data_IF_834198761572
#
_entry.id   IF_834198761572
#
_cell.length_a   1.000
_cell.length_b   1.000
_cell.length_c   1.000
_cell.angle_alpha   90.00
_cell.angle_beta   90.00
_cell.angle_gamma   90.00
#
_symmetry.space_group_name_H-M   'P 1'
#
loop_
_entity.id
_entity.type
_entity.pdbx_description
1 polymer ?
#
# COMPACT_ATOMS: atom_id res chain seq x y z
N UNK A 1 -24.52 7.72 -9.23
CA UNK A 1 -23.56 8.63 -8.68
C UNK A 1 -22.55 8.60 -9.12
N UNK A 2 -22.09 9.06 -10.64
CA UNK A 2 -21.20 9.40 -11.18
C UNK A 2 -19.77 9.74 -10.56
N UNK A 3 -18.52 9.26 -10.59
CA UNK A 3 -17.32 9.74 -10.41
C UNK A 3 -16.89 10.94 -10.90
N UNK A 4 -16.18 12.06 -10.11
CA UNK A 4 -16.11 13.30 -11.00
C UNK A 4 -15.29 12.85 -11.51
N UNK A 5 -15.11 13.59 -12.64
CA UNK A 5 -14.20 13.79 -13.77
C UNK A 5 -12.77 14.22 -13.04
N UNK A 6 -11.82 13.08 -12.62
CA UNK A 6 -10.26 13.24 -12.60
C UNK A 6 -9.73 13.73 -13.86
N UNK A 7 -9.44 14.77 -14.26
CA UNK A 7 -8.65 15.35 -15.31
C UNK A 7 -9.35 15.40 -16.70
N UNK A 8 -10.98 15.25 -16.60
CA UNK A 8 -11.58 15.70 -17.61
C UNK A 8 -11.81 13.70 -18.35
N UNK A 9 -11.40 12.86 -17.51
CA UNK A 9 -11.83 11.79 -18.10
C UNK A 9 -13.39 11.10 -17.30
N UNK A 10 -14.02 11.37 -18.33
CA UNK A 10 -15.50 10.93 -18.16
C UNK A 10 -16.03 10.19 -19.48
N UNK A 11 -15.59 10.04 -20.63
CA UNK A 11 -16.46 9.19 -21.67
C UNK A 11 -15.00 8.60 -22.42
N UNK A 12 -15.27 7.50 -22.87
CA UNK A 12 -14.14 5.99 -23.55
C UNK A 12 -13.31 6.61 -24.57
N UNK A 13 -12.79 8.19 -24.88
CA UNK A 13 -11.95 8.29 -25.45
C UNK A 13 -11.15 9.25 -25.35
N UNK A 14 -9.76 8.70 -24.89
CA UNK A 14 -8.51 9.34 -24.21
C UNK A 14 -8.42 10.92 -24.56
N UNK A 15 -8.46 11.20 -25.99
CA UNK A 15 -8.09 12.43 -26.91
C UNK A 15 -8.96 12.67 -28.20
N UNK A 16 -10.08 12.10 -27.49
CA UNK A 16 -10.99 12.11 -28.99
C UNK A 16 -11.12 10.98 -30.51
N UNK A 17 -10.93 11.67 -31.03
CA UNK A 17 -11.00 10.59 -32.47
C UNK A 17 -9.26 10.09 -32.74
N UNK A 18 -8.71 10.75 -31.45
CA UNK A 18 -6.94 10.34 -32.02
C UNK A 18 -6.35 8.97 -31.19
N UNK A 19 -6.02 7.78 -31.82
CA UNK A 19 -5.51 6.96 -31.71
C UNK A 19 -4.48 7.16 -30.89
N UNK A 20 -4.55 6.57 -29.42
CA UNK A 20 -3.30 6.80 -28.75
C UNK A 20 -2.68 5.53 -28.38
N UNK A 21 -1.68 4.81 -28.80
CA UNK A 21 -0.97 3.77 -28.40
C UNK A 21 -1.41 3.32 -26.73
N UNK A 22 -1.01 4.22 -26.09
CA UNK A 22 -0.32 4.12 -25.06
C UNK A 22 -0.65 5.58 -23.88
N UNK A 23 -1.28 5.09 -23.34
CA UNK A 23 -1.51 6.65 -22.04
C UNK A 23 -1.79 5.93 -20.72
N UNK A 24 -0.82 5.34 -19.24
CA UNK A 24 -1.12 4.58 -18.39
C UNK A 24 -1.73 5.57 -17.52
N UNK A 25 -1.25 7.16 -17.38
CA UNK A 25 -1.64 8.54 -16.98
C UNK A 25 -3.50 8.66 -16.81
N UNK A 26 -3.79 8.11 -18.17
CA UNK A 26 -5.44 8.41 -18.04
C UNK A 26 -5.71 6.97 -17.83
N UNK A 27 -5.72 5.89 -18.31
CA UNK A 27 -6.17 4.57 -18.46
C UNK A 27 -6.23 4.36 -17.23
N UNK A 28 -5.08 3.76 -16.57
CA UNK A 28 -4.80 3.28 -15.21
C UNK A 28 -5.30 4.13 -14.14
N UNK A 29 -4.99 5.85 -14.21
CA UNK A 29 -5.67 6.60 -12.85
C UNK A 29 -6.91 7.18 -13.54
N UNK A 30 -7.86 6.63 -14.59
CA UNK A 30 -9.60 6.54 -14.41
C UNK A 30 -10.09 5.94 -13.07
N UNK A 31 -9.31 4.51 -13.24
CA UNK A 31 -10.01 3.53 -11.82
C UNK A 31 -9.32 3.66 -10.72
N UNK A 32 -7.31 4.10 -10.68
CA UNK A 32 -6.68 4.13 -9.98
C UNK A 32 -6.26 5.74 -9.55
N UNK A 33 -6.74 6.38 -10.36
CA UNK A 33 -6.80 7.70 -9.56
C UNK A 33 -7.17 8.45 -8.26
N UNK A 34 -8.09 7.52 -7.55
CA UNK A 34 -8.24 8.08 -6.31
C UNK A 34 -7.46 7.59 -5.55
N UNK A 35 -6.46 6.80 -5.30
CA UNK A 35 -5.57 6.31 -4.82
C UNK A 35 -4.27 6.09 -5.12
N UNK A 36 -3.78 5.24 -6.04
CA UNK A 36 -2.24 4.62 -6.35
C UNK A 36 -2.03 5.44 -7.26
N UNK A 37 -2.80 5.94 -8.57
CA UNK A 37 -1.55 6.95 -8.96
C UNK A 37 -1.31 8.81 -8.37
N UNK A 38 -2.23 9.19 -7.62
CA UNK A 38 -1.48 10.27 -6.92
C UNK A 38 -0.42 9.78 -5.78
N UNK A 39 -0.73 8.89 -5.35
CA UNK A 39 0.80 8.22 -4.42
C UNK A 39 1.88 8.36 -5.46
N UNK A 40 1.94 7.61 -6.38
CA UNK A 40 3.15 7.27 -7.27
C UNK A 40 3.87 8.51 -8.03
N UNK A 41 2.44 9.06 -8.08
CA UNK A 41 2.90 10.83 -8.63
C UNK A 41 3.59 11.32 -7.26
N UNK A 42 3.14 11.29 -6.92
CA UNK A 42 3.39 11.98 -5.25
C UNK A 42 2.48 13.63 -5.08
N UNK A 43 1.27 13.73 -5.58
CA UNK A 43 0.38 14.33 -5.84
C UNK A 43 -0.35 13.82 -4.21
N UNK A 44 -0.30 12.96 -3.92
CA UNK A 44 -0.39 12.98 -2.61
C UNK A 44 0.57 12.86 -1.70
N UNK A 45 0.46 13.10 -0.50
CA UNK A 45 1.75 13.13 1.11
C UNK A 45 2.92 13.25 0.21
N UNK A 46 3.09 14.52 -1.07
CA UNK A 46 4.54 14.90 -1.39
C UNK A 46 5.32 14.26 -1.68
N UNK A 47 5.46 12.64 -1.52
CA UNK A 47 6.66 11.57 -1.81
C UNK A 47 6.42 11.25 -2.97
N UNK A 48 6.71 11.68 -4.01
CA UNK A 48 6.78 11.00 -5.48
C UNK A 48 7.72 9.84 -5.77
N UNK A 49 6.89 8.50 -5.83
CA UNK A 49 8.01 7.40 -6.09
C UNK A 49 8.90 7.23 -7.23
N UNK A 50 10.28 7.19 -6.64
CA UNK A 50 11.38 6.96 -7.22
C UNK A 50 11.79 6.34 -8.96
N UNK A 51 10.45 4.94 -8.94
CA UNK A 51 10.35 4.89 -10.50
C UNK A 51 10.00 5.81 -11.49
N UNK A 52 8.70 6.50 -10.66
CA UNK A 52 7.97 7.57 -11.26
C UNK A 52 8.87 8.34 -11.99
N UNK A 53 10.23 9.04 -10.89
CA UNK A 53 10.88 10.37 -10.98
C UNK A 53 11.78 10.03 -12.25
N UNK A 54 12.08 8.19 -12.40
CA UNK A 54 13.48 7.75 -13.34
C UNK A 54 12.56 7.43 -14.87
N UNK A 55 10.76 7.71 -14.67
CA UNK A 55 10.18 7.87 -16.18
C UNK A 55 9.48 6.57 -16.21
N UNK A 56 9.66 5.85 -15.77
CA UNK A 56 8.85 4.05 -15.53
C UNK A 56 7.51 4.66 -14.66
N UNK A 57 6.66 3.82 -15.66
CA UNK A 57 4.64 3.78 -15.83
C UNK A 57 4.83 2.52 -15.32
N UNK A 58 3.42 2.24 -15.14
CA UNK A 58 2.89 1.47 -14.07
C UNK A 58 3.15 -0.14 -14.96
N UNK A 59 2.83 -0.32 -16.37
CA UNK A 59 3.21 -1.42 -17.12
C UNK A 59 4.67 -2.07 -16.94
N UNK A 60 6.04 -0.97 -16.85
CA UNK A 60 7.17 -1.27 -16.37
C UNK A 60 6.90 -2.77 -15.23
N UNK A 61 6.36 -2.25 -14.41
CA UNK A 61 5.91 -3.32 -12.91
C UNK A 61 5.01 -4.14 -13.41
N UNK A 62 4.09 -3.66 -13.84
CA UNK A 62 2.75 -4.56 -14.47
C UNK A 62 2.58 -4.89 -15.20
N UNK A 63 2.66 -6.41 -15.89
CA UNK A 63 3.11 -6.98 -17.09
C UNK A 63 1.97 -7.73 -17.50
N UNK A 64 1.77 -7.80 -19.09
CA UNK A 64 0.57 -8.06 -19.08
C UNK A 64 -0.51 -9.75 -18.97
N UNK A 65 0.78 -10.65 -18.58
CA UNK A 65 0.57 -11.69 -17.59
C UNK A 65 -0.03 -11.55 -16.30
N UNK A 66 0.08 -10.74 -15.77
CA UNK A 66 -0.46 -10.69 -14.72
C UNK A 66 -2.02 -9.68 -14.55
N UNK A 67 -2.17 -8.75 -15.64
CA UNK A 67 -3.30 -8.43 -15.76
C UNK A 67 -4.45 -9.23 -16.64
N UNK A 68 -3.86 -9.84 -17.33
CA UNK A 68 -4.71 -10.74 -18.50
C UNK A 68 -4.75 -12.31 -17.77
N UNK A 69 -4.24 -13.03 -16.95
CA UNK A 69 -3.89 -14.07 -16.18
C UNK A 69 -3.11 -14.49 -17.76
N UNK A 70 -2.85 -16.00 -16.32
CA UNK A 70 -1.82 -17.22 -17.14
C UNK A 70 -2.40 -18.30 -17.84
N UNK A 71 -3.86 -17.90 -17.85
CA UNK A 71 -4.95 -19.28 -17.45
C UNK A 71 -5.11 -20.32 -16.22
N UNK A 72 -4.53 -19.58 -15.30
CA UNK A 72 -4.93 -20.82 -13.75
C UNK A 72 -5.66 -19.61 -13.06
N UNK A 73 -6.02 -20.62 -12.36
CA UNK A 73 -7.29 -19.79 -11.39
C UNK A 73 -6.61 -20.60 -9.87
N UNK A 74 -5.91 -18.77 -9.69
CA UNK A 74 -5.57 -18.75 -8.17
C UNK A 74 -6.96 -17.81 -7.17
N UNK A 75 -6.55 -18.58 -5.51
CA UNK A 75 -7.36 -18.68 -5.12
C UNK A 75 -7.52 -17.02 -4.94
N UNK A 76 -6.88 -16.13 -4.56
CA UNK A 76 -6.22 -14.69 -4.53
C UNK A 76 -5.17 -14.14 -5.58
N UNK A 77 -5.34 -12.87 -5.44
CA UNK A 77 -4.68 -11.94 -6.26
C UNK A 77 -3.34 -12.32 -5.77
N UNK A 78 -3.32 -12.53 -4.31
CA UNK A 78 -1.84 -12.88 -4.15
C UNK A 78 -0.60 -14.03 -4.29
N UNK A 79 -1.65 -14.91 -4.71
CA UNK A 79 -0.97 -16.35 -5.32
C UNK A 79 -0.55 -16.47 -6.55
N UNK A 80 -1.00 -14.73 -7.54
CA UNK A 80 -0.56 -14.92 -8.93
C UNK A 80 0.98 -14.70 -8.57
N UNK A 81 1.78 -15.86 -9.62
CA UNK A 81 2.94 -15.86 -9.30
C UNK A 81 3.67 -14.64 -10.17
N UNK A 82 3.34 -14.26 -11.35
CA UNK A 82 3.67 -13.36 -12.11
C UNK A 82 3.99 -11.72 -11.58
N UNK A 83 3.32 -11.74 -10.62
CA UNK A 83 3.12 -10.21 -9.72
C UNK A 83 4.33 -9.47 -9.65
N UNK A 84 4.12 -7.81 -9.32
CA UNK A 84 5.26 -7.52 -9.31
C UNK A 84 6.03 -7.48 -8.34
N UNK A 85 7.73 -7.90 -8.03
CA UNK A 85 7.70 -7.97 -6.98
C UNK A 85 9.55 -7.14 -7.33
N UNK A 86 9.90 -6.73 -6.09
CA UNK A 86 11.03 -5.70 -6.24
C UNK A 86 12.58 -6.50 -6.94
N UNK A 87 12.65 -7.80 -6.50
CA UNK A 87 13.64 -8.88 -7.15
C UNK A 87 13.41 -8.93 -8.35
N UNK A 88 12.57 -8.53 -8.89
CA UNK A 88 12.35 -9.00 -10.47
C UNK A 88 13.45 -7.98 -11.62
N UNK A 89 13.66 -6.89 -10.71
CA UNK A 89 14.68 -6.28 -11.02
C UNK A 89 15.42 -5.93 -9.85
N UNK A 90 15.51 -5.56 -8.67
CA UNK A 90 16.67 -6.22 -7.87
C UNK A 90 17.01 -7.12 -7.47
N UNK A 91 17.92 -8.28 -7.95
CA UNK A 91 17.87 -9.66 -7.94
C UNK A 91 18.95 -9.84 -6.80
N UNK A 92 20.35 -8.57 -6.72
CA UNK A 92 21.19 -8.64 -5.49
C UNK A 92 20.87 -7.62 -5.14
N UNK A 93 21.23 -7.28 -3.66
CA UNK A 93 21.31 -6.26 -2.89
C UNK A 93 22.53 -5.84 -3.04
N UNK A 94 22.87 -5.48 -4.07
CA UNK A 94 24.33 -5.10 -4.15
C UNK A 94 24.57 -3.63 -3.99
N UNK A 95 24.86 -3.39 -2.62
CA UNK A 95 25.64 -2.10 -2.25
C UNK A 95 26.76 -2.27 -1.40
N UNK A 96 27.83 -1.54 -2.23
CA UNK A 96 29.16 -1.48 -1.34
C UNK A 96 29.03 -0.85 -0.52
N UNK A 97 27.66 -0.31 0.53
CA UNK A 97 28.12 0.35 1.87
C UNK A 97 27.53 -0.85 2.90
N UNK A 98 28.81 -1.14 3.36
CA UNK A 98 28.32 -2.33 4.62
C UNK A 98 26.50 -2.16 5.16
N UNK A 99 26.55 -1.00 6.05
CA UNK A 99 24.97 -1.03 6.19
C UNK A 99 24.05 -0.97 5.76
N UNK A 100 24.28 -1.13 4.86
CA UNK A 100 23.13 -1.34 3.65
C UNK A 100 23.22 -2.91 3.51
N UNK A 101 23.80 -3.65 3.50
CA UNK A 101 23.86 -4.66 3.07
C UNK A 101 23.34 -5.69 4.69
N UNK A 102 24.12 -4.65 5.75
CA UNK A 102 23.78 -5.60 6.99
C UNK A 102 22.37 -5.40 7.38
N UNK A 103 21.57 -4.44 7.06
CA UNK A 103 20.38 -3.82 7.05
C UNK A 103 19.10 -4.98 6.38
N UNK A 104 19.75 -5.60 4.99
CA UNK A 104 19.12 -6.08 4.00
C UNK A 104 18.75 -7.40 4.56
N UNK A 105 20.27 -7.79 5.14
CA UNK A 105 20.38 -9.83 5.70
C UNK A 105 19.85 -9.49 7.31
N UNK A 106 19.73 -8.46 7.56
CA UNK A 106 18.98 -8.33 9.62
C UNK A 106 16.93 -9.00 8.83
N UNK A 107 16.40 -7.94 8.36
CA UNK A 107 15.17 -8.02 7.92
C UNK A 107 14.61 -9.09 6.85
N UNK A 108 15.77 -9.45 5.96
CA UNK A 108 14.91 -10.48 5.08
C UNK A 108 14.29 -11.54 5.54
N UNK A 109 13.08 -11.34 5.08
CA UNK A 109 11.56 -12.21 5.70
C UNK A 109 11.02 -11.61 6.81
N UNK A 110 11.46 -10.81 7.72
CA UNK A 110 10.41 -10.29 8.94
C UNK A 110 10.33 -9.01 8.54
N UNK A 111 11.02 -8.00 7.86
CA UNK A 111 10.31 -6.29 6.95
C UNK A 111 9.84 -6.80 5.36
N UNK A 112 8.79 -6.17 5.07
CA UNK A 112 8.32 -6.02 3.48
C UNK A 112 9.76 -4.82 3.02
N UNK A 113 10.05 -5.16 1.85
CA UNK A 113 10.66 -3.92 1.09
C UNK A 113 9.74 -2.21 1.27
N UNK A 114 8.61 -2.68 1.02
CA UNK A 114 7.51 -1.31 1.60
C UNK A 114 7.68 -0.75 2.93
N UNK A 115 7.80 -2.08 4.04
CA UNK A 115 7.66 -1.55 5.12
C UNK A 115 9.03 -0.14 5.31
N UNK A 116 10.14 -0.38 4.62
CA UNK A 116 11.46 0.47 4.89
C UNK A 116 11.57 1.49 3.48
N UNK A 117 10.82 0.98 2.77
CA UNK A 117 10.99 1.69 1.22
C UNK A 117 10.07 2.47 1.26
N UNK A 118 8.94 1.94 1.50
CA UNK A 118 7.47 3.31 1.13
C UNK A 118 8.05 4.73 1.68
N UNK A 119 7.76 5.86 1.47
CA UNK A 119 8.08 7.34 2.04
C UNK A 119 6.71 7.70 1.83
N UNK A 120 6.64 9.14 2.88
CA UNK A 120 5.96 9.75 2.55
C UNK A 120 4.33 9.05 3.53
N UNK A 121 3.30 9.71 3.49
CA UNK A 121 1.88 9.78 3.91
C UNK A 121 1.20 8.83 2.60
N UNK A 122 0.29 7.98 2.69
CA UNK A 122 -0.38 7.51 1.75
C UNK A 122 -2.24 7.58 2.31
N UNK A 123 -2.98 7.90 1.30
CA UNK A 123 -4.27 7.48 1.96
C UNK A 123 -5.02 6.99 2.33
N UNK A 124 -5.15 7.01 3.22
CA UNK A 124 -6.06 5.87 4.32
C UNK A 124 -7.72 6.53 4.16
N UNK A 125 -9.15 5.20 3.81
CA UNK A 125 -9.85 5.63 3.99
C UNK A 125 -10.49 5.53 5.29
N UNK A 126 -11.33 6.25 6.18
CA UNK A 126 -11.63 6.27 7.40
C UNK A 126 -13.06 6.61 7.30
N UNK A 127 -14.10 5.49 7.89
CA UNK A 127 -15.76 6.00 7.96
C UNK A 127 -15.84 6.02 6.65
N UNK A 128 -15.48 5.46 5.30
CA UNK A 128 -16.41 5.78 4.38
C UNK A 128 -17.30 5.87 3.73
N UNK A 129 -17.73 4.23 4.21
CA UNK A 129 -19.25 3.29 4.80
C UNK A 129 -19.83 3.94 5.59
N UNK A 130 -19.71 4.61 6.33
CA UNK A 130 -20.58 5.10 7.10
C UNK A 130 -21.24 6.62 7.34
N UNK A 131 -22.38 6.75 6.53
CA UNK A 131 -22.63 7.92 6.81
C UNK A 131 -22.32 9.09 5.66
N UNK A 132 -22.85 10.10 5.91
CA UNK A 132 -22.52 11.44 5.21
C UNK A 132 -20.57 11.84 5.00
N UNK A 133 -20.02 11.23 6.24
CA UNK A 133 -18.57 11.88 6.52
C UNK A 133 -17.36 10.68 5.39
N UNK A 134 -17.23 11.31 4.58
CA UNK A 134 -16.47 10.74 3.85
C UNK A 134 -14.98 11.35 4.13
N UNK A 135 -14.04 10.81 4.95
CA UNK A 135 -13.10 11.20 5.37
C UNK A 135 -11.61 10.39 4.73
N UNK A 136 -10.94 11.21 3.94
CA UNK A 136 -9.57 10.53 3.60
C UNK A 136 -8.50 11.11 3.75
N UNK A 137 -7.50 10.39 5.35
CA UNK A 137 -6.61 11.02 6.04
C UNK A 137 -5.34 10.44 5.38
N UNK A 138 -4.01 11.48 5.15
CA UNK A 138 -2.88 10.97 4.62
C UNK A 138 -2.64 9.99 6.09
N UNK A 139 -1.99 8.87 5.81
CA UNK A 139 -1.48 8.32 6.91
C UNK A 139 -0.43 7.54 6.65
N UNK A 140 0.55 6.99 7.39
CA UNK A 140 1.48 6.17 7.31
C UNK A 140 1.44 5.19 8.27
N UNK A 141 1.49 3.69 8.28
CA UNK A 141 0.83 2.46 9.14
C UNK A 141 1.88 1.55 9.36
N UNK A 142 2.77 0.99 9.94
CA UNK A 142 3.45 -0.22 10.07
C UNK A 142 3.18 -0.95 11.13
N UNK A 143 2.85 -2.72 10.88
CA UNK A 143 2.15 -3.50 11.97
C UNK A 143 2.78 -4.92 10.79
N UNK A 144 2.24 -6.35 11.78
CA UNK A 144 2.51 -7.11 11.55
C UNK A 144 1.32 -7.63 9.87
N UNK A 145 2.04 -7.80 9.18
CA UNK A 145 1.09 -8.52 8.04
C UNK A 145 0.02 -9.42 8.30
N UNK A 146 -0.86 -9.27 7.96
CA UNK A 146 -2.05 -10.08 7.94
C UNK A 146 -2.36 -11.26 7.47
N UNK A 147 -1.71 -11.24 6.27
CA UNK A 147 -1.16 -12.17 5.67
C UNK A 147 -0.03 -13.54 5.51
N UNK A 148 0.91 -12.79 5.90
CA UNK A 148 2.24 -13.04 6.44
C UNK A 148 2.49 -12.80 7.74
N UNK A 149 2.27 -13.28 9.03
CA UNK A 149 2.26 -12.66 10.32
C UNK A 149 3.85 -12.52 11.02
N UNK A 150 4.94 -13.59 10.21
CA UNK A 150 6.47 -13.06 10.39
C UNK A 150 6.97 -11.65 10.25
N UNK A 151 5.93 -11.34 9.06
CA UNK A 151 6.57 -9.89 8.19
C UNK A 151 6.07 -9.14 9.09
N UNK A 152 6.60 -8.00 9.14
CA UNK A 152 6.19 -6.06 9.46
C UNK A 152 6.14 -5.51 8.04
N UNK A 153 5.08 -4.92 7.22
CA UNK A 153 4.64 -4.04 6.03
C UNK A 153 4.01 -3.09 6.43
N UNK A 154 3.61 -2.01 5.15
CA UNK A 154 2.60 -0.83 5.61
C UNK A 154 1.47 -1.57 5.70
N UNK A 155 0.35 -1.25 6.58
CA UNK A 155 -1.11 -1.41 6.70
C UNK A 155 -1.50 -0.54 5.55
N UNK A 156 -2.59 -0.78 5.43
CA UNK A 156 -4.31 0.10 5.01
C UNK A 156 -5.32 -0.24 5.65
N UNK A 157 -5.73 0.66 6.26
CA UNK A 157 -6.96 0.68 6.53
C UNK A 157 -8.27 0.48 5.37
N UNK A 158 -9.29 -0.59 5.40
CA UNK A 158 -10.00 -0.73 4.22
C UNK A 158 -11.16 -0.11 5.58
N UNK A 159 -11.71 1.10 4.88
CA UNK A 159 -13.35 1.44 5.55
C UNK A 159 -14.24 0.65 5.70
N UNK A 160 -14.05 -0.59 6.09
CA UNK A 160 -15.13 -1.77 6.32
C UNK A 160 -15.36 -0.95 8.24
N UNK A 161 -16.70 -0.83 8.67
CA UNK A 161 -16.88 -0.47 9.87
C UNK A 161 -18.38 -1.76 10.12
N UNK A 162 -18.22 -1.28 11.77
CA UNK A 162 -19.41 -2.75 11.74
C UNK A 162 -20.72 -2.57 11.11
N UNK A 163 -21.26 -1.06 10.90
CA UNK A 163 -22.31 -1.26 10.43
C UNK A 163 -22.65 -0.18 8.85
N UNK A 164 -21.47 -1.16 8.47
CA UNK A 164 -21.54 -0.84 6.93
C UNK A 164 -22.26 -1.40 6.00
N UNK A 165 -23.12 -2.39 6.33
CA UNK A 165 -23.93 -3.32 5.24
C UNK A 165 -25.46 -3.41 6.48
N UNK A 166 -25.29 -2.35 7.23
CA UNK A 166 -26.89 -2.20 7.88
C UNK A 166 -27.92 -1.89 7.12
N UNK A 167 -27.67 -0.55 6.09
CA UNK A 167 -28.54 0.29 5.24
C UNK A 167 -29.75 -1.05 4.36
N UNK A 168 -28.38 -2.42 3.97
CA UNK A 168 -28.73 -3.07 3.08
C UNK A 168 -29.62 -4.21 3.94
N UNK A 169 -29.92 -3.89 5.42
CA UNK A 169 -30.11 -5.02 6.12
C UNK A 169 -29.34 -5.84 6.51
N UNK A 170 -28.20 -6.20 6.21
CA UNK A 170 -27.30 -6.99 6.67
C UNK A 170 -26.37 -6.59 7.29
N UNK A 171 -26.33 -7.80 8.32
CA UNK A 171 -25.66 -7.92 9.74
C UNK A 171 -24.22 -8.13 9.29
N UNK A 172 -23.23 -7.65 9.95
CA UNK A 172 -21.95 -8.68 10.02
C UNK A 172 -21.64 -8.91 11.22
N UNK A 173 -22.02 -9.98 11.89
CA UNK A 173 -22.32 -10.96 12.70
C UNK A 173 -20.64 -11.35 13.19
N UNK A 174 -19.41 -11.50 12.30
CA UNK A 174 -18.42 -11.89 12.25
C UNK A 174 -17.59 -10.82 11.93
N UNK A 175 -17.55 -9.59 12.32
CA UNK A 175 -16.96 -8.82 11.96
C UNK A 175 -15.83 -8.84 12.54
N UNK A 176 -15.25 -9.43 13.70
CA UNK A 176 -14.12 -9.44 14.56
C UNK A 176 -13.71 -10.97 13.91
N UNK A 177 -13.82 -11.26 13.03
CA UNK A 177 -12.72 -12.48 12.62
C UNK A 177 -11.72 -11.97 11.72
N UNK A 178 -11.82 -10.66 11.07
CA UNK A 178 -10.30 -10.32 10.24
C UNK A 178 -10.52 -8.99 10.88
N UNK A 179 -9.31 -8.55 10.53
CA UNK A 179 -8.86 -7.13 10.57
C UNK A 179 -9.57 -6.18 9.22
N UNK A 180 -9.60 -5.15 9.83
CA UNK A 180 -9.55 -3.89 8.68
C UNK A 180 -8.59 -2.98 8.38
N UNK A 181 -7.11 -3.77 9.07
CA UNK A 181 -6.00 -3.10 8.24
C UNK A 181 -5.54 -4.22 7.39
N UNK A 182 -4.99 -4.23 6.23
CA UNK A 182 -4.59 -5.03 5.50
C UNK A 182 -3.13 -4.40 4.81
N UNK A 183 -1.74 -5.28 4.55
CA UNK A 183 -0.93 -5.02 3.88
C UNK A 183 -1.03 -4.22 2.66
N UNK A 184 -0.50 -3.36 3.04
CA UNK A 184 -0.95 -2.44 0.89
C UNK A 184 0.96 -2.48 0.49
N UNK A 185 1.22 -2.06 -0.81
CA UNK A 185 1.86 -1.97 -1.51
C UNK A 185 2.02 -0.52 -1.75
N UNK A 186 2.24 0.19 -1.22
CA UNK A 186 2.36 1.56 -1.10
C UNK A 186 3.27 2.14 -2.65
N UNK A 187 2.60 2.98 -3.06
CA UNK A 187 3.48 3.39 -4.49
C UNK A 187 4.32 4.43 -3.94
N UNK A 188 4.79 4.48 -2.91
CA UNK A 188 6.19 5.78 -2.78
C UNK A 188 6.96 5.44 -2.60
N UNK A 189 7.83 4.46 -3.09
CA UNK A 189 8.95 3.81 -2.88
C UNK A 189 10.08 4.99 -3.13
N UNK A 190 10.99 4.67 -2.07
CA UNK A 190 12.34 5.76 -2.29
C UNK A 190 13.67 4.66 -1.42
N UNK A 191 14.12 4.98 -2.20
CA UNK A 191 15.80 4.42 -1.59
C UNK A 191 16.25 5.11 -0.81
N UNK A 192 15.89 6.22 -0.19
CA UNK A 192 16.53 6.81 0.98
C UNK A 192 14.74 7.33 1.40
N UNK A 193 14.97 6.86 2.73
CA UNK A 193 13.66 7.30 3.38
C UNK A 193 14.00 7.54 5.25
N UNK A 194 13.36 7.89 5.96
CA UNK A 194 14.06 8.46 7.63
C UNK A 194 14.37 6.90 7.90
N UNK A 195 13.60 5.87 8.14
CA UNK A 195 14.03 4.44 8.53
C UNK A 195 15.10 3.86 7.55
N UNK A 196 15.50 4.41 6.31
CA UNK A 196 16.63 4.24 5.76
C UNK A 196 17.66 4.36 6.32
N UNK A 197 17.78 5.88 6.56
CA UNK A 197 18.82 6.56 7.30
C UNK A 197 19.42 6.45 8.55
N UNK A 198 18.09 6.20 9.53
CA UNK A 198 18.29 5.74 10.88
C UNK A 198 17.55 4.50 11.46
N UNK A 199 18.08 3.48 12.25
CA UNK A 199 17.12 2.46 13.14
C UNK A 199 16.59 2.94 13.87
N UNK A 200 16.77 4.09 14.45
CA UNK A 200 15.77 4.57 15.56
C UNK A 200 14.48 4.87 15.56
N UNK A 201 14.32 5.24 14.11
CA UNK A 201 12.56 5.73 13.88
C UNK A 201 12.03 4.40 13.87
N UNK A 202 12.63 2.92 13.71
CA UNK A 202 11.61 1.75 14.20
C UNK A 202 11.71 1.08 15.40
N UNK A 203 13.54 1.05 15.88
CA UNK A 203 13.80 -0.07 17.19
C UNK A 203 13.65 0.67 18.69
N UNK A 204 13.70 2.47 18.31
CA UNK A 204 13.83 3.51 19.16
C UNK A 204 12.00 3.97 19.48
N UNK A 205 12.23 5.03 18.42
CA UNK A 205 10.67 5.78 18.61
C UNK A 205 9.45 5.34 17.75
N UNK A 206 9.64 3.86 17.31
CA UNK A 206 8.84 2.85 17.01
C UNK A 206 7.75 4.03 16.26
N UNK A 207 7.74 4.70 15.16
CA UNK A 207 7.55 5.53 14.19
C UNK A 207 6.16 4.97 13.51
N UNK A 208 5.03 5.16 13.95
CA UNK A 208 4.40 4.70 12.65
C UNK A 208 3.65 3.04 12.78
N UNK A 209 3.97 2.96 13.86
CA UNK A 209 3.65 1.68 14.38
C UNK A 209 2.47 1.48 15.00
N UNK A 210 1.38 0.66 14.74
CA UNK A 210 -0.05 0.42 15.41
C UNK A 210 0.42 0.14 17.08
N UNK A 211 0.09 0.97 17.38
CA UNK A 211 -0.10 0.85 19.25
C UNK A 211 -1.61 0.54 19.36
N UNK A 212 -2.50 0.37 20.84
CA UNK A 212 -3.55 -0.14 21.50
C UNK A 212 -4.25 1.48 20.63
N UNK A 213 -3.22 2.78 21.29
CA UNK A 213 -4.00 4.06 21.19
C UNK A 213 -4.06 4.36 20.36
N UNK A 214 -3.48 3.85 18.92
CA UNK A 214 -3.72 3.94 17.25
C UNK A 214 -4.63 3.79 16.19
N UNK A 215 -5.14 2.14 17.03
CA UNK A 215 -6.29 1.60 16.65
C UNK A 215 -7.44 2.22 16.53
N UNK A 216 -8.33 2.21 15.77
CA UNK A 216 -9.58 2.70 15.30
C UNK A 216 -10.42 2.31 16.86
N UNK A 217 -11.59 2.89 17.23
CA UNK A 217 -12.36 2.32 18.21
C UNK A 217 -13.46 1.42 17.90
N UNK A 218 -14.35 2.05 16.68
CA UNK A 218 -14.78 1.27 15.87
C UNK A 218 -14.29 -0.21 15.13
N UNK A 219 -12.68 -0.45 15.41
CA UNK A 219 -12.07 -1.42 14.29
C UNK A 219 -12.44 -2.56 14.64
N UNK A 220 -12.29 -3.56 13.99
CA UNK A 220 -11.97 -5.22 14.02
C UNK A 220 -11.36 -5.18 15.44
N UNK A 221 -11.86 -6.24 16.47
CA UNK A 221 -11.23 -6.88 17.43
C UNK A 221 -9.42 -7.16 16.87
N UNK A 222 -9.57 -8.39 15.86
CA UNK A 222 -8.46 -8.75 15.65
C UNK A 222 -7.46 -8.00 14.84
N UNK A 223 -7.31 -6.44 14.84
CA UNK A 223 -6.70 -5.95 14.50
C UNK A 223 -5.39 -5.48 15.75
N UNK A 224 -5.86 -6.02 17.09
CA UNK A 224 -5.02 -5.97 18.13
C UNK A 224 -3.47 -7.22 17.72
N UNK A 225 -3.82 -8.17 17.05
CA UNK A 225 -2.50 -9.10 16.44
C UNK A 225 -1.72 -9.03 15.83
N UNK A 226 -2.21 -7.41 15.42
CA UNK A 226 -1.09 -7.03 14.15
C UNK A 226 -0.32 -5.60 14.72
N UNK A 227 -0.54 -5.59 16.17
CA UNK A 227 0.70 -4.78 16.72
C UNK A 227 1.81 -5.41 16.51
N UNK A 228 3.14 -4.72 16.51
CA UNK A 228 4.53 -5.39 16.54
C UNK A 228 5.37 -4.17 17.37
N UNK A 229 6.17 -4.74 18.12
CA UNK A 229 7.17 -3.77 18.84
C UNK A 229 8.12 -4.25 18.69
N UNK A 230 8.91 -3.46 17.55
CA UNK A 230 10.51 -3.51 16.80
C UNK A 230 11.15 -3.66 18.72
N UNK A 231 12.02 -5.04 18.48
CA UNK A 231 13.31 -5.26 19.70
C UNK A 231 14.44 -3.98 19.18
N UNK A 232 14.59 -3.26 20.75
CA UNK A 232 15.37 -2.61 20.24
C UNK A 232 17.55 -2.83 19.85
N UNK A 233 17.81 -1.84 18.97
CA UNK A 233 19.53 -2.16 19.01
C UNK A 233 20.39 -2.63 20.10
N UNK A 234 20.50 -3.43 20.98
CA UNK A 234 22.09 -3.33 21.73
C UNK A 234 23.02 -3.34 20.76
N UNK A 235 23.79 -1.82 21.27
CA UNK A 235 24.95 -1.86 20.34
C UNK A 235 26.14 -2.29 21.18
#
# INVERSE_FOLDING_TARGET
MKSPAVSGISLGLIQGHKFIKKNEGKTCAFCHGGRVYPEYTGEYGGSTDIHYQKGMMCVDCHKKEEMHGDGTRYLTKQDVKDRPKCTNCHKAIKSDTLRTRLAHDAHKGKVSCYGCHAAGQYRNCYTCHKGEAKEAKPGFILGKNPRNPKEVTTLRLIPTVRDTFVHAGIKQEHFDRLPNYWDTPAHTIKKRTDRTRSCDICHTERKDFLTRGTLLKDGSRANQGLIHVPKPITH
#
